data_IF_433403963607
#
_entry.id   IF_433403963607
#
_cell.length_a   1.000
_cell.length_b   1.000
_cell.length_c   1.000
_cell.angle_alpha   90.00
_cell.angle_beta   90.00
_cell.angle_gamma   90.00
#
_symmetry.space_group_name_H-M   'P 1'
#
loop_
_entity.id
_entity.type
_entity.pdbx_description
1 polymer ?
#
# COMPACT_ATOMS: atom_id res chain seq x y z
N UNK A 1 -29.12 3.81 -36.31
CA UNK A 1 -28.62 2.29 -36.35
C UNK A 1 -30.04 1.46 -36.13
N UNK A 2 -30.53 0.58 -36.44
CA UNK A 2 -31.30 -0.30 -35.94
C UNK A 2 -31.24 -0.81 -34.02
N UNK A 3 -32.53 -0.43 -33.32
CA UNK A 3 -32.55 -1.12 -32.00
C UNK A 3 -33.44 -2.39 -32.48
N UNK A 4 -32.19 -3.31 -31.93
CA UNK A 4 -32.76 -4.72 -31.80
C UNK A 4 -33.76 -5.20 -30.54
N UNK A 5 -33.86 -4.77 -29.52
CA UNK A 5 -34.45 -4.74 -28.21
C UNK A 5 -34.08 -3.65 -27.17
N UNK A 6 -35.23 -3.24 -26.42
CA UNK A 6 -35.09 -3.07 -24.90
C UNK A 6 -35.20 -3.92 -24.07
N UNK A 7 -34.50 -2.98 -22.92
CA UNK A 7 -34.39 -4.42 -21.63
C UNK A 7 -34.60 -3.34 -20.04
N UNK A 8 -35.95 -3.35 -19.58
CA UNK A 8 -35.92 -2.62 -18.77
C UNK A 8 -36.96 -1.40 -18.80
N UNK A 9 -37.96 -0.87 -17.66
CA UNK A 9 -38.21 0.04 -18.13
C UNK A 9 -39.94 0.20 -18.78
N UNK A 10 -41.16 1.08 -18.66
CA UNK A 10 -42.14 1.07 -19.36
C UNK A 10 -42.42 0.77 -20.89
N UNK A 11 -40.96 0.36 -21.85
CA UNK A 11 -40.79 0.14 -22.75
C UNK A 11 -40.09 -1.65 -23.25
N UNK A 12 -40.20 -2.24 -22.04
CA UNK A 12 -39.24 -3.32 -21.95
C UNK A 12 -39.81 -4.27 -23.54
N UNK A 13 -38.97 -5.07 -24.19
CA UNK A 13 -39.58 -6.01 -25.00
C UNK A 13 -39.13 -7.29 -23.76
N UNK A 14 -38.58 -7.06 -22.88
CA UNK A 14 -38.25 -8.73 -22.26
C UNK A 14 -39.36 -8.77 -21.22
N UNK A 15 -40.32 -9.90 -20.70
CA UNK A 15 -41.23 -10.27 -19.92
C UNK A 15 -39.57 -10.99 -19.02
N UNK A 16 -39.80 -10.54 -16.89
CA UNK A 16 -38.51 -10.56 -16.30
C UNK A 16 -39.05 -11.84 -15.38
N UNK A 17 -37.95 -12.96 -15.43
CA UNK A 17 -38.72 -14.40 -14.46
C UNK A 17 -37.78 -14.21 -13.30
N UNK A 18 -38.21 -14.43 -12.15
CA UNK A 18 -37.30 -14.62 -10.93
C UNK A 18 -38.25 -14.25 -9.93
N UNK A 19 -37.72 -13.83 -8.50
CA UNK A 19 -38.00 -13.11 -7.00
C UNK A 19 -37.19 -11.98 -7.54
N UNK A 20 -38.06 -10.71 -6.90
CA UNK A 20 -37.82 -9.34 -7.10
C UNK A 20 -37.43 -8.92 -8.46
N UNK A 21 -38.11 -8.46 -9.30
CA UNK A 21 -38.27 -8.58 -10.79
C UNK A 21 -38.95 -7.78 -11.37
N UNK A 22 -39.57 -7.10 -10.39
CA UNK A 22 -40.85 -6.05 -10.66
C UNK A 22 -40.94 -4.88 -9.36
N UNK A 23 -39.85 -3.66 -10.21
CA UNK A 23 -39.21 -3.46 -11.12
C UNK A 23 -37.71 -4.91 -10.97
N UNK A 24 -37.37 -4.86 -12.14
CA UNK A 24 -35.95 -5.52 -12.60
C UNK A 24 -34.63 -5.17 -12.11
N UNK A 25 -34.51 -3.74 -12.14
CA UNK A 25 -33.39 -3.09 -11.45
C UNK A 25 -34.06 -1.90 -11.96
N UNK A 26 -33.18 -0.86 -11.08
CA UNK A 26 -33.44 0.62 -10.99
C UNK A 26 -31.86 1.35 -10.94
N UNK A 27 -31.84 2.65 -11.69
CA UNK A 27 -30.45 3.37 -11.52
C UNK A 27 -29.60 2.54 -11.97
N UNK A 28 -29.76 1.08 -12.62
CA UNK A 28 -28.49 0.09 -13.46
C UNK A 28 -27.52 1.13 -13.53
N UNK A 29 -26.29 0.70 -13.45
CA UNK A 29 -24.84 0.28 -13.89
C UNK A 29 -24.04 -0.28 -14.67
N UNK A 30 -22.75 -0.28 -15.05
CA UNK A 30 -22.55 -1.54 -15.86
C UNK A 30 -22.53 -2.49 -16.39
N UNK A 31 -23.88 -2.44 -17.46
CA UNK A 31 -24.42 -3.57 -18.18
C UNK A 31 -23.39 -3.88 -19.12
N UNK A 32 -23.20 -5.38 -18.86
CA UNK A 32 -22.01 -6.15 -19.76
C UNK A 32 -22.81 -6.95 -20.36
N UNK A 33 -22.65 -7.81 -21.54
CA UNK A 33 -22.87 -9.18 -22.21
C UNK A 33 -21.64 -9.60 -21.45
N UNK A 34 -21.37 -11.16 -21.32
CA UNK A 34 -21.16 -12.13 -20.73
C UNK A 34 -20.85 -12.84 -22.00
N UNK A 35 -20.13 -13.78 -22.13
CA UNK A 35 -19.71 -14.52 -22.92
C UNK A 35 -20.68 -16.17 -23.50
N UNK A 36 -21.45 -16.08 -22.39
CA UNK A 36 -22.79 -16.85 -22.67
C UNK A 36 -23.70 -16.39 -23.30
N UNK A 37 -23.60 -15.02 -23.26
CA UNK A 37 -25.10 -14.43 -23.62
C UNK A 37 -25.62 -13.63 -22.73
N UNK A 38 -25.28 -14.34 -21.52
CA UNK A 38 -26.01 -13.10 -20.05
C UNK A 38 -26.03 -11.69 -20.33
N UNK A 39 -26.67 -11.25 -19.44
CA UNK A 39 -26.79 -9.81 -18.81
C UNK A 39 -26.07 -9.83 -17.63
N UNK A 40 -25.02 -8.82 -17.10
CA UNK A 40 -24.48 -8.49 -16.10
C UNK A 40 -24.54 -7.04 -15.59
N UNK A 41 -24.69 -6.85 -14.51
CA UNK A 41 -24.92 -5.34 -14.58
C UNK A 41 -24.93 -5.01 -12.90
N UNK A 42 -24.56 -3.78 -12.40
CA UNK A 42 -24.76 -3.44 -11.02
C UNK A 42 -25.85 -2.93 -11.33
N UNK A 43 -27.40 -2.94 -10.29
CA UNK A 43 -28.46 -2.41 -9.49
C UNK A 43 -28.47 -1.86 -8.41
N UNK A 44 -28.61 -0.79 -8.84
CA UNK A 44 -28.33 0.85 -7.71
C UNK A 44 -29.43 -0.09 -6.70
N UNK A 45 -30.97 -0.29 -6.60
CA UNK A 45 -32.03 -0.20 -6.40
C UNK A 45 -32.82 0.65 -5.99
N UNK A 46 -31.95 1.72 -6.60
CA UNK A 46 -32.87 3.45 -6.36
C UNK A 46 -31.90 4.54 -7.62
N UNK A 47 -32.76 5.49 -7.78
CA UNK A 47 -32.49 6.66 -8.31
C UNK A 47 -33.05 7.82 -7.85
N UNK A 48 -32.97 9.10 -8.13
CA UNK A 48 -33.67 10.43 -8.37
C UNK A 48 -35.15 9.96 -8.25
N UNK A 49 -36.30 10.45 -7.50
CA UNK A 49 -37.52 10.31 -7.58
C UNK A 49 -37.94 8.65 -7.49
N UNK A 50 -37.41 7.45 -7.49
CA UNK A 50 -37.45 6.06 -7.31
C UNK A 50 -36.85 5.18 -6.97
N UNK A 51 -37.26 4.81 -5.85
CA UNK A 51 -36.68 3.37 -5.42
C UNK A 51 -37.63 2.46 -5.16
N UNK A 52 -36.74 0.98 -5.57
CA UNK A 52 -37.11 -0.80 -5.85
C UNK A 52 -37.41 -0.56 -3.98
N UNK A 53 -37.33 -0.22 -3.38
CA UNK A 53 -37.31 -0.87 -1.88
C UNK A 53 -36.14 -2.11 -1.16
N UNK A 54 -35.10 -2.00 -2.55
CA UNK A 54 -34.25 -3.48 -2.07
C UNK A 54 -32.77 -2.90 -2.10
N UNK A 55 -31.90 -3.51 -0.94
CA UNK A 55 -30.53 -2.77 -1.66
C UNK A 55 -30.06 -2.92 -2.87
N UNK A 56 -29.07 -2.52 -2.79
CA UNK A 56 -28.12 -2.28 -4.14
C UNK A 56 -27.58 -3.74 -4.56
N UNK A 57 -27.57 -4.41 -5.81
CA UNK A 57 -26.87 -5.84 -5.73
C UNK A 57 -26.42 -5.45 -7.17
N UNK A 58 -25.36 -6.36 -7.60
CA UNK A 58 -24.91 -7.50 -8.65
C UNK A 58 -26.14 -8.14 -9.28
N UNK A 59 -26.38 -8.69 -10.63
CA UNK A 59 -27.22 -8.78 -10.80
C UNK A 59 -27.30 -9.46 -12.61
N UNK A 60 -27.29 -10.93 -12.52
CA UNK A 60 -27.06 -11.39 -13.73
C UNK A 60 -28.00 -12.54 -14.39
N UNK A 61 -28.56 -11.66 -15.95
CA UNK A 61 -29.85 -11.72 -16.33
C UNK A 61 -29.67 -12.81 -17.51
N UNK A 62 -30.09 -14.12 -18.02
CA UNK A 62 -30.53 -14.75 -18.67
C UNK A 62 -31.34 -14.70 -19.71
N UNK A 63 -30.82 -14.71 -21.28
CA UNK A 63 -31.82 -13.97 -22.16
C UNK A 63 -32.29 -15.40 -23.21
N UNK A 64 -33.74 -15.36 -22.92
CA UNK A 64 -34.10 -15.90 -24.53
C UNK A 64 -34.86 -14.71 -25.42
N UNK A 65 -33.95 -14.82 -26.42
CA UNK A 65 -34.45 -13.56 -27.33
C UNK A 65 -35.25 -14.14 -28.29
N UNK A 66 -35.83 -15.30 -28.72
CA UNK A 66 -37.50 -15.83 -29.47
C UNK A 66 -38.47 -15.27 -28.03
N UNK A 67 -38.20 -15.46 -27.21
CA UNK A 67 -39.57 -15.45 -26.54
C UNK A 67 -39.57 -14.60 -25.55
N UNK A 68 -38.58 -13.56 -25.68
CA UNK A 68 -38.29 -11.93 -25.26
C UNK A 68 -38.16 -12.37 -23.15
N UNK A 69 -37.79 -13.14 -22.83
CA UNK A 69 -37.58 -13.47 -21.57
C UNK A 69 -35.93 -12.88 -21.02
N UNK A 70 -36.25 -12.56 -19.66
CA UNK A 70 -35.32 -12.27 -19.14
C UNK A 70 -35.30 -12.92 -17.61
N UNK A 71 -34.30 -13.83 -17.46
CA UNK A 71 -34.55 -14.72 -16.49
C UNK A 71 -33.41 -14.34 -15.07
N UNK A 72 -33.33 -14.26 -14.01
CA UNK A 72 -32.63 -14.03 -13.30
C UNK A 72 -31.85 -15.49 -12.68
N UNK A 73 -30.77 -15.49 -13.22
CA UNK A 73 -29.86 -16.36 -13.24
C UNK A 73 -28.90 -16.43 -11.72
N UNK A 74 -28.03 -15.24 -11.70
CA UNK A 74 -27.48 -14.89 -10.16
C UNK A 74 -28.10 -13.45 -9.88
N UNK A 75 -27.61 -13.06 -8.43
CA UNK A 75 -27.75 -12.09 -7.72
C UNK A 75 -26.84 -12.15 -6.25
N UNK A 76 -26.15 -10.56 -5.64
CA UNK A 76 -25.33 -10.97 -4.64
C UNK A 76 -25.52 -9.52 -4.36
N UNK A 77 -27.11 -9.54 -3.34
CA UNK A 77 -27.48 -7.97 -2.56
C UNK A 77 -26.27 -7.07 -1.33
N UNK A 78 -25.93 -6.21 -1.60
CA UNK A 78 -25.08 -5.42 -0.54
C UNK A 78 -24.81 -5.63 0.86
N UNK A 79 -23.96 -6.48 1.11
CA UNK A 79 -23.99 -7.41 2.49
C UNK A 79 -24.60 -6.56 3.55
N UNK A 80 -24.56 -5.10 3.84
CA UNK A 80 -25.27 -4.16 4.68
C UNK A 80 -26.31 -3.81 4.26
N UNK A 81 -27.12 -4.67 3.49
CA UNK A 81 -28.16 -3.94 2.96
C UNK A 81 -28.28 -2.65 2.19
N UNK A 82 -27.29 -1.99 2.44
CA UNK A 82 -27.52 -0.42 1.58
C UNK A 82 -27.97 -0.55 0.39
N UNK A 83 -28.26 0.97 -0.03
CA UNK A 83 -28.44 0.90 -1.33
C UNK A 83 -27.66 2.23 -1.79
N UNK A 84 -26.85 2.19 -2.89
CA UNK A 84 -26.36 3.66 -3.36
C UNK A 84 -27.04 4.33 -4.38
N UNK A 85 -26.79 4.89 -4.22
CA UNK A 85 -27.67 6.71 -5.53
C UNK A 85 -26.97 7.00 -6.40
N UNK A 86 -25.98 6.21 -6.61
CA UNK A 86 -25.08 6.59 -8.11
C UNK A 86 -23.97 5.49 -7.92
N UNK A 87 -23.37 5.26 -9.50
CA UNK A 87 -22.18 4.99 -9.58
C UNK A 87 -22.24 3.39 -9.69
N UNK A 88 -20.95 2.76 -9.22
CA UNK A 88 -21.02 1.54 -9.03
C UNK A 88 -20.18 0.61 -10.24
N UNK A 89 -20.57 -0.75 -9.99
CA UNK A 89 -20.23 -1.55 -11.37
C UNK A 89 -19.94 -3.40 -10.27
N UNK A 90 -20.03 -4.17 -11.49
CA UNK A 90 -19.65 -5.65 -11.45
C UNK A 90 -18.82 -6.31 -12.42
N UNK A 91 -17.77 -6.82 -11.93
CA UNK A 91 -17.29 -7.54 -13.34
C UNK A 91 -17.18 -8.82 -12.16
N UNK A 92 -17.41 -9.65 -13.15
CA UNK A 92 -17.13 -11.46 -13.69
C UNK A 92 -15.85 -11.22 -13.67
N UNK A 93 -14.70 -12.03 -12.47
CA UNK A 93 -13.15 -11.97 -12.42
C UNK A 93 -12.82 -13.17 -13.09
N UNK A 94 -12.36 -13.05 -14.20
CA UNK A 94 -11.66 -14.85 -14.54
C UNK A 94 -10.05 -14.94 -13.56
N UNK A 95 -10.16 -16.22 -12.88
CA UNK A 95 -9.17 -16.36 -12.12
C UNK A 95 -8.07 -17.33 -12.35
N UNK A 96 -8.01 -17.12 -13.93
CA UNK A 96 -7.42 -18.17 -14.39
C UNK A 96 -7.20 -19.91 -14.45
N UNK A 97 -6.95 -20.59 -15.58
CA UNK A 97 -7.20 -21.65 -15.87
C UNK A 97 -7.17 -22.75 -14.57
N UNK A 98 -8.29 -23.62 -15.11
CA UNK A 98 -8.41 -24.30 -13.50
C UNK A 98 -9.24 -23.68 -12.22
N UNK A 99 -9.88 -22.39 -12.15
CA UNK A 99 -10.10 -21.70 -11.13
C UNK A 99 -11.12 -21.05 -11.34
N UNK A 100 -12.71 -21.03 -10.52
CA UNK A 100 -13.63 -20.75 -10.63
C UNK A 100 -13.74 -19.58 -10.56
N UNK A 101 -14.32 -18.63 -11.74
CA UNK A 101 -14.40 -17.06 -11.32
C UNK A 101 -15.34 -16.32 -10.44
N UNK A 102 -14.74 -15.13 -9.61
CA UNK A 102 -15.24 -14.79 -8.69
C UNK A 102 -16.26 -13.06 -9.32
N UNK A 103 -17.24 -12.59 -8.44
CA UNK A 103 -17.46 -11.49 -8.64
C UNK A 103 -17.21 -10.17 -7.55
N UNK A 104 -16.34 -9.26 -8.86
CA UNK A 104 -16.24 -8.01 -8.02
C UNK A 104 -17.23 -7.23 -8.29
N UNK A 105 -17.79 -6.47 -7.07
CA UNK A 105 -18.75 -5.35 -7.03
C UNK A 105 -18.44 -4.44 -6.55
N UNK A 106 -17.99 -3.35 -6.97
CA UNK A 106 -18.13 -1.89 -6.21
C UNK A 106 -19.52 -1.24 -6.36
N UNK A 107 -19.57 -0.66 -5.03
CA UNK A 107 -20.82 -0.42 -4.42
C UNK A 107 -20.99 1.56 -4.54
N UNK A 108 -20.27 1.84 -5.78
CA UNK A 108 -20.49 3.19 -5.85
C UNK A 108 -20.26 4.27 -4.82
N UNK A 109 -21.58 5.03 -4.60
CA UNK A 109 -21.47 5.90 -3.44
C UNK A 109 -21.48 5.40 -1.80
N UNK A 110 -21.80 4.08 -2.07
CA UNK A 110 -22.08 3.97 -0.33
C UNK A 110 -20.60 2.47 -0.25
N UNK A 111 -20.24 2.48 0.52
CA UNK A 111 -19.32 1.60 1.10
C UNK A 111 -19.61 0.00 1.45
N UNK A 112 -18.97 -1.01 1.11
CA UNK A 112 -17.35 -0.78 0.98
C UNK A 112 -17.08 -0.02 -0.44
N UNK A 113 -15.94 0.02 -0.33
CA UNK A 113 -15.20 0.41 -1.81
C UNK A 113 -15.68 -0.78 -3.10
N UNK A 114 -14.95 -2.35 -2.57
CA UNK A 114 -15.60 -3.25 -3.04
C UNK A 114 -15.70 -4.37 -2.08
N UNK A 115 -16.33 -5.11 -2.69
CA UNK A 115 -16.70 -6.87 -2.31
C UNK A 115 -16.05 -7.92 -3.52
N UNK A 116 -15.75 -8.82 -3.08
CA UNK A 116 -14.99 -9.68 -4.26
C UNK A 116 -16.02 -11.13 -3.70
N UNK A 117 -16.97 -11.78 -4.13
CA UNK A 117 -17.26 -13.32 -3.68
C UNK A 117 -17.58 -14.23 -4.60
N UNK A 118 -17.39 -15.52 -4.51
CA UNK A 118 -18.00 -16.87 -5.27
C UNK A 118 -19.07 -16.22 -5.67
N UNK A 119 -18.43 -17.24 -7.07
CA UNK A 119 -19.31 -17.30 -8.47
C UNK A 119 -20.07 -18.38 -8.49
N UNK A 120 -20.64 -18.82 -6.83
CA UNK A 120 -22.12 -19.76 -7.08
C UNK A 120 -22.93 -19.38 -6.52
N UNK A 121 -23.99 -20.58 -5.74
CA UNK A 121 -25.29 -20.24 -5.99
C UNK A 121 -25.67 -19.81 -4.30
N UNK A 122 -24.47 -19.89 -3.68
CA UNK A 122 -24.46 -19.54 -2.43
C UNK A 122 -22.67 -18.27 -2.07
N UNK A 123 -22.99 -17.56 -2.37
CA UNK A 123 -21.87 -16.17 -3.03
C UNK A 123 -21.18 -16.11 -1.38
N UNK A 124 -20.04 -16.66 -0.97
CA UNK A 124 -19.10 -16.18 0.12
C UNK A 124 -18.30 -15.33 -0.29
N UNK A 125 -18.37 -13.88 0.49
CA UNK A 125 -16.90 -12.74 0.38
C UNK A 125 -15.52 -13.40 0.89
N UNK A 126 -15.21 -12.82 -0.25
CA UNK A 126 -13.19 -13.90 -0.10
C UNK A 126 -12.73 -12.68 0.21
N UNK A 127 -13.42 -11.05 0.13
CA UNK A 127 -12.56 -9.62 0.29
C UNK A 127 -13.02 -8.97 -0.03
N UNK A 128 -13.08 -8.01 0.95
CA UNK A 128 -13.72 -6.98 1.00
C UNK A 128 -12.72 -5.64 1.67
N UNK A 129 -12.86 -4.25 1.16
CA UNK A 129 -11.92 -3.01 0.87
C UNK A 129 -12.72 -1.96 1.35
N UNK A 130 -12.58 -1.45 2.71
CA UNK A 130 -13.17 0.02 3.23
C UNK A 130 -12.19 0.81 2.94
N UNK A 131 -13.17 2.30 2.83
CA UNK A 131 -12.13 3.87 3.44
C UNK A 131 -11.91 4.51 2.22
N UNK A 132 -12.94 4.16 0.74
CA UNK A 132 -12.90 4.56 -0.52
C UNK A 132 -14.21 4.63 -1.09
N UNK A 133 -14.86 5.51 -1.33
CA UNK A 133 -16.01 5.59 -2.47
C UNK A 133 -15.24 5.70 -3.95
N UNK A 134 -15.77 5.07 -4.64
CA UNK A 134 -15.31 4.54 -5.67
C UNK A 134 -16.13 4.94 -6.89
N UNK A 135 -16.44 5.47 -7.97
CA UNK A 135 -16.90 4.92 -9.30
C UNK A 135 -17.29 3.92 -9.72
N UNK A 136 -16.18 3.05 -9.99
CA UNK A 136 -15.98 1.64 -10.09
C UNK A 136 -14.43 0.80 -9.98
N UNK A 137 -14.35 -0.06 -9.27
CA UNK A 137 -12.89 -0.97 -9.39
C UNK A 137 -13.50 -2.42 -10.50
N UNK A 138 -11.91 -2.63 -10.35
CA UNK A 138 -11.65 -3.17 -11.48
C UNK A 138 -10.60 -4.18 -10.88
N UNK A 139 -10.49 -5.33 -11.20
CA UNK A 139 -9.65 -6.53 -11.04
C UNK A 139 -9.26 -6.97 -12.41
N UNK A 140 -7.64 -7.16 -12.87
CA UNK A 140 -7.29 -7.38 -13.71
C UNK A 140 -5.69 -8.26 -13.54
N UNK A 141 -5.57 -8.74 -14.22
CA UNK A 141 -3.82 -9.43 -14.33
C UNK A 141 -3.07 -8.61 -14.83
N UNK A 142 -2.03 -7.50 -14.43
CA UNK A 142 -1.15 -6.73 -14.93
C UNK A 142 0.70 -7.52 -14.40
N UNK A 143 1.24 -6.76 -15.26
CA UNK A 143 2.40 -7.31 -15.06
C UNK A 143 3.40 -5.48 -14.95
N UNK A 144 4.04 -5.31 -13.80
CA UNK A 144 3.90 -4.16 -13.16
C UNK A 144 5.68 -4.23 -13.48
N UNK A 145 6.66 -3.02 -13.78
CA UNK A 145 8.07 -2.79 -13.74
C UNK A 145 8.21 -1.48 -13.30
N UNK A 146 9.06 -1.28 -12.40
CA UNK A 146 9.78 -0.20 -12.25
C UNK A 146 11.22 -0.08 -12.30
N UNK A 147 11.37 1.16 -12.74
CA UNK A 147 12.66 2.27 -13.10
C UNK A 147 13.35 2.47 -12.13
N UNK A 148 12.73 2.84 -10.75
CA UNK A 148 13.00 2.89 -9.39
C UNK A 148 13.74 1.85 -8.42
N UNK A 149 14.28 1.86 -7.25
CA UNK A 149 14.68 0.98 -6.31
C UNK A 149 13.78 0.37 -5.17
N UNK A 150 13.31 -0.44 -4.96
CA UNK A 150 12.83 -1.22 -3.78
C UNK A 150 13.41 -0.06 -2.73
N UNK A 151 12.25 0.35 -1.67
CA UNK A 151 12.49 0.82 -0.14
C UNK A 151 12.80 0.01 0.58
N UNK A 152 14.01 0.23 1.53
CA UNK A 152 14.58 -0.47 2.48
C UNK A 152 14.64 0.57 3.93
N UNK A 153 13.68 0.33 4.98
CA UNK A 153 13.53 1.62 6.00
C UNK A 153 13.65 0.87 7.55
N UNK A 154 14.33 1.37 8.24
CA UNK A 154 14.37 1.05 9.96
C UNK A 154 13.03 1.37 10.43
N UNK A 155 12.65 0.97 11.22
CA UNK A 155 11.63 1.41 11.43
C UNK A 155 11.36 0.84 13.53
N UNK A 156 10.81 2.01 14.18
CA UNK A 156 10.78 1.01 16.08
C UNK A 156 9.08 1.41 16.45
N UNK A 157 8.18 1.90 15.26
CA UNK A 157 6.69 1.73 15.07
C UNK A 157 5.77 0.58 15.22
N UNK A 158 6.37 -0.31 14.21
CA UNK A 158 5.54 -1.12 13.51
C UNK A 158 5.14 -2.33 14.68
N UNK A 159 6.04 -3.14 15.53
CA UNK A 159 5.81 -3.92 16.62
C UNK A 159 4.81 -3.57 17.39
N UNK A 160 4.31 -2.61 17.78
CA UNK A 160 3.82 -1.68 18.67
C UNK A 160 2.03 -2.59 19.27
N UNK A 161 1.76 -2.79 17.66
CA UNK A 161 0.24 -3.65 17.95
C UNK A 161 0.78 -5.21 18.16
N UNK A 162 1.88 -5.53 18.00
CA UNK A 162 1.79 -7.20 18.27
C UNK A 162 2.42 -7.28 19.88
N UNK A 163 2.59 -6.15 20.54
CA UNK A 163 2.97 -5.86 21.53
C UNK A 163 2.63 -5.80 23.09
N UNK A 164 1.62 -5.47 22.67
CA UNK A 164 0.03 -5.42 23.90
C UNK A 164 0.12 -3.43 24.24
N UNK A 165 0.70 -2.84 22.95
CA UNK A 165 0.34 -1.72 23.23
C UNK A 165 1.09 -0.77 23.84
N UNK A 166 2.32 -0.62 24.49
CA UNK A 166 3.39 0.02 24.69
C UNK A 166 4.65 0.24 23.86
N UNK A 167 4.93 1.24 23.22
CA UNK A 167 5.86 1.63 22.53
C UNK A 167 7.07 1.28 23.42
N UNK A 168 8.23 0.34 22.57
CA UNK A 168 9.46 0.47 23.24
C UNK A 168 10.37 0.24 22.25
N UNK A 169 11.43 0.98 22.34
CA UNK A 169 12.70 0.76 21.25
C UNK A 169 13.81 0.17 22.10
N UNK A 170 13.64 -0.64 23.40
CA UNK A 170 14.46 -1.00 23.98
C UNK A 170 15.66 -2.76 23.91
N UNK A 171 14.98 -3.21 22.64
CA UNK A 171 15.05 -4.59 22.12
C UNK A 171 14.80 -4.70 20.56
N UNK A 172 16.10 -5.66 20.12
CA UNK A 172 16.37 -5.51 19.14
C UNK A 172 14.71 -5.99 18.28
N UNK A 173 14.06 -6.65 19.00
CA UNK A 173 12.39 -7.48 18.52
C UNK A 173 11.85 -5.85 18.27
N UNK A 174 12.02 -4.83 19.41
CA UNK A 174 10.93 -4.01 18.95
C UNK A 174 11.44 -2.97 17.31
N UNK A 175 12.32 -3.54 16.57
CA UNK A 175 12.90 -2.63 15.06
C UNK A 175 13.01 -3.77 14.45
N UNK A 176 12.04 -2.99 13.37
CA UNK A 176 11.89 -3.67 12.05
C UNK A 176 12.34 -2.95 10.72
N UNK A 177 12.89 -3.74 10.14
CA UNK A 177 13.29 -3.23 8.70
C UNK A 177 12.14 -3.38 7.60
N UNK A 178 11.31 -2.73 6.78
CA UNK A 178 10.42 -2.89 6.19
C UNK A 178 10.74 -2.28 4.77
N UNK A 179 10.49 -3.31 3.94
CA UNK A 179 10.48 -3.48 2.45
C UNK A 179 9.41 -3.51 1.42
N UNK A 180 9.74 -2.94 0.47
CA UNK A 180 8.54 -2.64 -0.82
C UNK A 180 9.00 -2.68 -2.18
N UNK A 181 8.23 -3.13 -2.99
CA UNK A 181 8.96 -2.28 -4.30
C UNK A 181 7.75 -1.77 -5.07
N UNK A 182 7.48 -0.42 -5.11
CA UNK A 182 6.27 -0.05 -5.72
C UNK A 182 5.70 -0.42 -7.17
N UNK A 183 4.93 -0.62 -7.75
CA UNK A 183 4.52 -0.98 -9.11
C UNK A 183 5.02 -1.95 -9.60
N UNK A 184 6.14 -2.96 -9.02
CA UNK A 184 6.60 -4.37 -9.56
C UNK A 184 5.95 -5.51 -9.27
N UNK A 185 5.40 -6.13 -10.75
CA UNK A 185 4.43 -8.05 -9.94
C UNK A 185 5.78 -8.83 -9.99
N UNK A 186 4.93 -9.91 -9.47
CA UNK A 186 5.87 -11.46 -9.94
C UNK A 186 7.06 -11.58 -9.19
N UNK A 187 7.33 -10.64 -8.28
CA UNK A 187 7.83 -10.74 -7.34
C UNK A 187 7.33 -12.34 -6.05
N UNK A 188 8.48 -13.17 -6.04
CA UNK A 188 8.26 -14.32 -5.51
C UNK A 188 8.75 -14.47 -4.17
N UNK A 189 9.68 -14.15 -3.98
CA UNK A 189 10.67 -13.71 -2.59
C UNK A 189 11.64 -12.32 -2.36
N UNK A 190 12.34 -12.59 -1.30
CA UNK A 190 13.18 -11.27 -1.28
C UNK A 190 14.46 -11.73 -0.57
N UNK A 191 15.77 -11.19 -1.26
CA UNK A 191 16.95 -11.70 -0.43
C UNK A 191 17.43 -11.10 0.27
N UNK A 192 17.86 -11.17 1.66
CA UNK A 192 18.67 -9.90 2.30
C UNK A 192 19.70 -10.22 2.51
N UNK A 193 21.00 -9.22 2.41
CA UNK A 193 22.48 -9.25 1.98
C UNK A 193 22.47 -8.56 3.15
N UNK A 194 24.11 -8.47 3.71
CA UNK A 194 24.58 -7.93 4.84
C UNK A 194 25.87 -7.55 4.62
N UNK A 195 26.73 -6.16 4.67
CA UNK A 195 27.97 -5.97 4.64
C UNK A 195 28.47 -5.04 6.06
N UNK A 196 29.61 -4.63 5.82
CA UNK A 196 30.12 -3.68 6.63
C UNK A 196 30.52 -2.42 6.07
N UNK A 197 30.26 -2.07 5.25
CA UNK A 197 29.99 -0.45 4.14
C UNK A 197 28.69 -0.43 3.52
N UNK A 198 28.56 0.51 2.72
CA UNK A 198 27.39 0.80 1.88
C UNK A 198 27.63 -0.16 0.32
N UNK A 199 28.85 -0.85 -0.08
CA UNK A 199 28.64 -1.62 -0.96
C UNK A 199 28.51 -2.87 -0.80
N UNK A 200 27.07 -3.10 -0.41
CA UNK A 200 26.67 -4.31 0.40
C UNK A 200 26.81 -5.60 -0.67
N UNK A 201 27.90 -6.61 -0.62
CA UNK A 201 28.19 -7.74 -1.74
C UNK A 201 27.04 -8.86 -1.89
N UNK A 202 26.44 -9.07 -2.92
CA UNK A 202 25.45 -10.01 -3.59
C UNK A 202 25.64 -11.18 -3.90
N UNK A 203 27.18 -11.44 -3.42
CA UNK A 203 27.86 -12.88 -3.59
C UNK A 203 26.94 -13.90 -2.56
N UNK A 204 26.77 -13.35 -1.24
CA UNK A 204 26.01 -14.71 -0.49
C UNK A 204 24.89 -13.73 0.55
N UNK A 205 23.60 -14.23 -0.12
CA UNK A 205 22.56 -13.73 0.65
C UNK A 205 22.53 -14.39 2.36
N UNK A 206 22.31 -13.62 3.06
CA UNK A 206 21.81 -13.87 4.61
C UNK A 206 20.77 -14.76 4.32
N UNK A 207 19.42 -14.41 4.02
CA UNK A 207 18.08 -15.15 4.48
C UNK A 207 17.25 -14.78 2.90
N UNK A 208 16.31 -15.43 3.05
CA UNK A 208 15.23 -15.18 2.05
C UNK A 208 13.82 -15.08 2.89
N UNK A 209 12.64 -14.23 2.19
CA UNK A 209 11.79 -14.10 2.86
C UNK A 209 10.35 -14.30 1.13
N UNK A 210 9.61 -14.88 1.23
CA UNK A 210 8.86 -15.48 0.73
C UNK A 210 7.70 -13.76 0.46
N UNK A 211 7.10 -13.61 -0.61
CA UNK A 211 6.59 -12.47 -0.47
C UNK A 211 5.00 -12.90 -0.23
N UNK A 212 4.31 -11.90 0.34
CA UNK A 212 3.13 -12.49 0.99
C UNK A 212 2.01 -11.10 1.20
N UNK A 213 2.88 -10.08 1.16
CA UNK A 213 2.06 -8.95 1.31
C UNK A 213 2.97 -7.88 0.55
N UNK A 214 2.20 -6.87 0.51
CA UNK A 214 2.63 -5.59 -0.66
C UNK A 214 4.13 -5.04 0.31
N UNK A 215 4.25 -4.97 1.65
CA UNK A 215 5.37 -4.60 2.34
C UNK A 215 5.62 -6.32 2.70
N UNK A 216 7.32 -6.09 2.95
CA UNK A 216 8.03 -7.33 3.90
C UNK A 216 8.41 -6.73 5.11
N UNK A 217 8.49 -7.10 6.10
CA UNK A 217 9.03 -6.94 7.38
C UNK A 217 9.83 -7.65 8.09
N UNK A 218 11.28 -7.66 8.31
CA UNK A 218 12.01 -8.42 9.17
C UNK A 218 12.35 -7.87 10.40
N UNK A 219 12.28 -8.18 11.64
CA UNK A 219 12.71 -7.96 12.78
C UNK A 219 14.50 -7.72 13.28
N UNK A 220 15.16 -6.59 13.68
CA UNK A 220 16.63 -6.48 13.88
C UNK A 220 16.97 -7.69 14.96
N UNK A 221 16.41 -8.65 15.52
CA UNK A 221 16.27 -9.78 16.36
C UNK A 221 16.38 -11.02 15.69
N UNK A 222 15.49 -11.18 14.26
CA UNK A 222 15.65 -11.92 13.50
C UNK A 222 17.10 -11.83 12.26
N UNK A 223 17.19 -10.81 12.41
CA UNK A 223 18.46 -10.28 11.47
C UNK A 223 20.01 -11.05 12.26
N UNK A 224 20.09 -10.39 13.39
CA UNK A 224 20.73 -11.09 14.19
C UNK A 224 21.01 -12.51 14.55
N UNK A 225 19.84 -12.84 14.58
CA UNK A 225 19.87 -14.64 14.85
C UNK A 225 20.33 -15.82 13.97
N UNK A 226 19.90 -14.94 12.63
CA UNK A 226 20.56 -15.25 11.64
C UNK A 226 21.92 -15.42 10.88
N UNK A 227 22.25 -14.03 11.55
CA UNK A 227 23.79 -13.78 11.40
C UNK A 227 24.89 -14.72 12.56
N UNK A 228 23.80 -15.15 13.51
CA UNK A 228 24.49 -15.74 14.50
C UNK A 228 24.55 -17.40 13.86
N UNK A 229 23.24 -17.77 13.73
CA UNK A 229 23.15 -18.88 13.01
C UNK A 229 23.95 -19.48 11.68
N UNK A 230 24.47 -18.45 11.20
CA UNK A 230 25.19 -18.84 9.49
C UNK A 230 26.48 -18.44 10.28
N UNK A 231 27.23 -18.07 11.19
CA UNK A 231 28.51 -17.82 11.53
C UNK A 231 28.86 -16.74 11.19
N UNK A 232 28.02 -15.38 10.63
CA UNK A 232 28.00 -14.50 9.83
C UNK A 232 28.83 -13.13 10.80
N UNK A 233 30.41 -13.38 10.77
CA UNK A 233 31.14 -11.72 11.36
C UNK A 233 31.37 -10.91 10.19
N UNK A 234 30.44 -9.06 10.47
CA UNK A 234 31.35 -8.62 10.24
C UNK A 234 32.86 -7.80 10.61
N UNK A 235 33.59 -8.21 9.83
CA UNK A 235 34.72 -7.67 10.62
C UNK A 235 34.62 -6.19 9.85
N UNK A 236 34.43 -5.15 11.15
CA UNK A 236 34.65 -3.52 10.39
C UNK A 236 36.14 -3.34 10.33
N UNK A 237 36.61 -2.66 9.58
CA UNK A 237 37.69 -2.33 9.44
C UNK A 237 38.19 -1.73 10.16
N UNK A 238 39.37 -1.88 10.57
CA UNK A 238 39.89 -1.74 12.18
C UNK A 238 40.45 -0.27 12.23
N UNK A 239 40.29 0.28 12.84
CA UNK A 239 40.86 1.66 13.41
C UNK A 239 39.93 2.73 14.38
N UNK A 240 38.93 2.04 15.20
CA UNK A 240 38.53 3.01 16.36
C UNK A 240 38.17 2.15 17.30
N UNK A 241 37.89 2.65 18.46
CA UNK A 241 37.30 2.52 19.68
C UNK A 241 35.85 3.02 19.63
N UNK A 242 35.17 1.98 18.65
CA UNK A 242 33.86 2.45 17.90
C UNK A 242 32.78 1.77 19.19
N UNK A 243 31.82 2.46 19.71
CA UNK A 243 31.13 1.86 20.70
C UNK A 243 29.92 1.96 19.87
N UNK A 244 30.17 1.64 18.39
CA UNK A 244 28.87 2.09 17.21
C UNK A 244 29.47 1.21 16.22
N UNK A 245 28.91 -0.09 15.95
CA UNK A 245 28.77 -0.50 14.61
C UNK A 245 27.89 -0.73 13.57
N UNK A 246 28.10 0.31 12.45
CA UNK A 246 26.94 0.30 11.43
C UNK A 246 26.85 -1.38 10.98
N UNK A 247 26.14 -1.83 10.38
CA UNK A 247 25.84 -2.99 9.32
C UNK A 247 25.20 -2.27 8.76
N UNK A 248 25.29 -2.67 7.35
CA UNK A 248 24.74 -2.26 6.21
C UNK A 248 23.75 -3.51 5.82
N UNK A 249 22.82 -3.24 4.66
CA UNK A 249 21.39 -4.37 4.49
C UNK A 249 20.82 -3.68 3.01
N UNK A 250 21.30 -4.83 2.47
CA UNK A 250 20.12 -4.92 0.97
C UNK A 250 19.29 -5.78 0.85
N UNK A 251 17.97 -5.70 0.18
CA UNK A 251 17.12 -6.22 -0.58
C UNK A 251 17.02 -6.16 -1.68
N UNK A 252 17.24 -7.75 -2.35
CA UNK A 252 16.94 -7.87 -3.39
C UNK A 252 15.96 -8.70 -4.34
N UNK A 253 14.44 -7.84 -4.78
CA UNK A 253 13.35 -8.79 -5.07
C UNK A 253 13.68 -9.84 -6.13
N UNK A 254 13.44 -11.10 -6.14
CA UNK A 254 13.78 -12.33 -7.01
C UNK A 254 12.15 -12.23 -7.62
N UNK A 255 12.22 -12.56 -9.27
CA UNK A 255 10.95 -12.87 -9.89
C UNK A 255 11.12 -14.23 -10.29
N UNK A 256 10.01 -14.40 -10.09
CA UNK A 256 9.67 -15.55 -11.10
C UNK A 256 10.66 -16.95 -9.38
N UNK A 257 11.38 -17.96 -9.89
CA UNK A 257 12.26 -18.73 -9.70
C UNK A 257 13.75 -18.33 -8.95
N UNK A 258 14.34 -17.50 -9.68
CA UNK A 258 15.50 -16.98 -9.72
C UNK A 258 15.88 -15.26 -10.06
N UNK A 259 15.50 -14.72 -11.04
CA UNK A 259 15.72 -13.36 -11.76
C UNK A 259 15.78 -12.60 -10.51
N UNK A 260 17.07 -12.05 -10.28
CA UNK A 260 17.07 -11.09 -9.42
C UNK A 260 16.89 -9.59 -10.06
N UNK A 261 16.06 -9.05 -9.38
CA UNK A 261 15.56 -7.20 -10.16
C UNK A 261 16.59 -6.60 -9.34
N UNK A 262 16.10 -5.06 -9.43
CA UNK A 262 17.32 -3.69 -9.17
C UNK A 262 17.58 -4.11 -7.73
N UNK A 263 18.90 -3.71 -7.04
CA UNK A 263 18.83 -3.60 -5.40
C UNK A 263 17.76 -2.71 -4.86
N UNK A 264 17.71 -2.48 -3.37
CA UNK A 264 17.66 -1.39 -2.81
C UNK A 264 18.91 -0.83 -2.93
N UNK A 265 18.63 0.43 -2.02
CA UNK A 265 19.74 1.72 -1.59
C UNK A 265 19.90 0.56 0.06
N UNK A 266 21.08 0.39 0.11
CA UNK A 266 21.66 0.15 1.28
C UNK A 266 21.12 0.69 2.41
N UNK A 267 20.70 0.14 3.16
CA UNK A 267 20.11 0.57 4.93
C UNK A 267 21.53 0.51 5.36
N UNK A 268 21.63 1.70 6.44
CA UNK A 268 22.33 1.40 7.45
C UNK A 268 21.91 1.66 8.37
N UNK A 269 21.81 0.19 9.90
CA UNK A 269 21.79 0.10 10.61
C UNK A 269 22.47 0.27 11.95
N UNK A 270 22.30 1.46 12.60
CA UNK A 270 23.24 1.25 13.76
C UNK A 270 23.14 0.65 14.72
N UNK A 271 23.83 0.03 15.29
CA UNK A 271 23.58 -1.21 16.25
C UNK A 271 24.51 -0.68 17.24
N UNK A 272 24.48 -0.58 18.38
CA UNK A 272 25.60 0.24 19.86
C UNK A 272 25.97 -1.17 20.30
N UNK A 273 27.34 -1.50 20.84
CA UNK A 273 28.18 -2.54 21.11
C UNK A 273 27.96 -2.75 22.92
N UNK A 274 26.83 -3.39 23.50
CA UNK A 274 26.42 -3.44 24.42
C UNK A 274 27.82 -4.43 25.98
N UNK A 275 28.57 -5.74 24.81
CA UNK A 275 29.32 -5.90 25.60
C UNK A 275 30.28 -6.97 24.45
N UNK A 276 31.58 -7.16 24.67
CA UNK A 276 32.32 -8.24 24.69
C UNK A 276 33.02 -9.09 25.17
N UNK A 277 32.84 -9.99 24.45
CA UNK A 277 33.76 -11.72 25.05
C UNK A 277 34.91 -11.78 24.76
N UNK A 278 35.80 -11.29 25.83
CA UNK A 278 37.53 -11.18 25.43
C UNK A 278 37.88 -12.61 24.90
N UNK A 279 37.14 -13.82 25.32
CA UNK A 279 37.70 -14.81 24.92
C UNK A 279 37.25 -15.73 23.83
N UNK A 280 36.33 -15.47 23.40
CA UNK A 280 35.55 -15.75 22.09
C UNK A 280 35.87 -14.54 20.65
N UNK A 281 36.11 -13.26 21.01
CA UNK A 281 36.19 -12.30 20.64
C UNK A 281 34.11 -11.93 20.31
N UNK A 282 33.43 -12.60 20.39
CA UNK A 282 32.25 -12.12 20.17
C UNK A 282 31.58 -10.57 20.81
N UNK A 283 31.16 -10.45 20.14
CA UNK A 283 30.24 -8.75 20.09
C UNK A 283 28.71 -9.04 20.41
N UNK A 284 28.29 -8.63 21.21
CA UNK A 284 26.62 -8.89 21.98
C UNK A 284 26.09 -6.90 20.99
N UNK A 285 25.25 -6.73 20.61
CA UNK A 285 24.46 -5.74 20.45
C UNK A 285 23.44 -5.46 20.76
N UNK A 286 23.55 -3.87 21.04
CA UNK A 286 21.89 -3.73 21.53
C UNK A 286 21.14 -2.80 20.17
N UNK A 287 19.78 -2.70 20.44
CA UNK A 287 19.01 -1.91 19.18
C UNK A 287 19.76 0.11 19.23
N UNK A 288 19.06 0.79 17.78
CA UNK A 288 19.61 2.29 18.47
C UNK A 288 18.87 2.97 19.42
N UNK A 289 19.35 3.92 19.88
CA UNK A 289 18.90 4.54 20.51
C UNK A 289 17.86 5.93 21.03
N UNK A 290 17.84 5.92 19.43
CA UNK A 290 16.57 6.99 19.23
C UNK A 290 15.57 6.29 18.16
N UNK A 291 14.50 6.82 18.81
CA UNK A 291 12.82 6.38 17.84
C UNK A 291 13.22 6.75 16.53
N UNK A 292 12.43 6.05 15.66
CA UNK A 292 12.47 6.10 13.99
C UNK A 292 10.53 5.61 13.52
N UNK A 293 9.41 6.48 14.20
CA UNK A 293 8.12 6.76 13.77
C UNK A 293 7.78 6.40 12.70
N UNK A 294 8.09 5.82 11.91
CA UNK A 294 7.79 5.56 10.12
C UNK A 294 6.31 5.60 9.99
N UNK A 295 5.45 5.40 10.84
CA UNK A 295 3.90 5.87 9.97
C UNK A 295 3.78 7.46 10.13
N UNK A 296 4.83 8.08 10.23
CA UNK A 296 4.80 9.67 10.51
C UNK A 296 5.40 9.83 9.22
N UNK A 297 6.63 8.89 8.15
CA UNK A 297 7.28 9.51 7.12
C UNK A 297 6.16 9.06 6.06
N UNK A 298 6.44 9.52 5.09
CA UNK A 298 6.04 9.55 3.64
C UNK A 298 7.56 9.63 2.43
N UNK A 299 7.56 8.10 2.56
CA UNK A 299 9.15 7.66 1.39
C UNK A 299 8.69 8.52 0.27
N UNK A 300 9.68 8.57 -0.83
CA UNK A 300 9.44 9.38 -1.92
C UNK A 300 7.95 10.50 -2.38
N UNK A 301 7.68 11.34 -1.21
CA UNK A 301 6.78 12.05 -1.55
C UNK A 301 7.65 13.37 -1.17
N UNK A 302 7.17 14.46 -1.74
CA UNK A 302 7.87 15.84 -1.60
C UNK A 302 7.07 16.92 -2.27
N UNK A 303 6.90 18.45 -2.48
CA UNK A 303 6.48 19.34 -2.87
C UNK A 303 6.66 19.19 -4.45
N UNK A 304 5.66 19.91 -5.39
CA UNK A 304 6.19 20.10 -7.04
C UNK A 304 6.96 20.76 -7.18
N UNK A 305 7.04 21.71 -6.41
CA UNK A 305 8.96 22.48 -6.45
C UNK A 305 10.07 21.69 -6.23
N UNK A 306 10.03 20.45 -6.05
CA UNK A 306 11.00 19.62 -5.32
C UNK A 306 11.89 19.18 -6.93
N UNK A 307 10.63 19.15 -7.82
CA UNK A 307 10.90 18.79 -9.21
C UNK A 307 11.86 19.71 -9.87
N UNK A 308 12.26 20.64 -9.65
CA UNK A 308 13.29 21.19 -9.96
C UNK A 308 14.27 21.07 -9.75
N UNK A 309 14.72 20.78 -8.46
CA UNK A 309 15.99 20.61 -7.55
C UNK A 309 16.85 19.64 -8.56
N UNK A 310 18.18 20.22 -8.58
CA UNK A 310 19.45 19.85 -9.01
C UNK A 310 19.35 18.27 -8.64
N UNK A 311 19.59 17.36 -9.73
CA UNK A 311 19.81 15.85 -9.86
C UNK A 311 21.29 16.22 -9.20
N UNK A 312 21.75 15.20 -7.92
CA UNK A 312 23.20 14.93 -8.16
C UNK A 312 24.06 14.48 -9.07
N UNK A 313 25.02 14.45 -9.05
CA UNK A 313 25.75 13.40 -10.42
C UNK A 313 25.65 11.74 -10.00
N UNK A 314 26.14 11.72 -8.61
CA UNK A 314 25.65 10.23 -7.86
C UNK A 314 24.83 10.40 -7.11
N UNK A 315 23.98 9.73 -7.00
CA UNK A 315 22.30 9.14 -5.96
C UNK A 315 23.33 8.64 -4.86
N UNK A 316 23.10 9.29 -3.69
CA UNK A 316 23.65 8.24 -2.21
C UNK A 316 22.73 6.99 -2.24
N UNK A 317 23.82 6.27 -2.00
CA UNK A 317 23.87 4.42 -2.03
C UNK A 317 23.08 3.91 -0.64
N UNK A 318 22.68 4.96 0.13
CA UNK A 318 22.67 4.87 1.83
C UNK A 318 21.04 5.54 2.14
N UNK A 319 20.34 4.53 2.36
CA UNK A 319 19.18 5.11 3.35
C UNK A 319 19.73 5.21 4.87
N UNK A 320 19.68 6.13 5.44
CA UNK A 320 20.12 6.65 7.00
C UNK A 320 19.15 7.34 7.64
N UNK A 321 18.52 6.41 8.23
CA UNK A 321 16.82 6.76 9.35
C UNK A 321 17.43 7.82 10.45
N UNK A 322 18.79 8.06 11.05
CA UNK A 322 18.98 8.69 11.49
C UNK A 322 18.95 9.60 11.80
N UNK A 323 19.58 10.45 10.08
CA UNK A 323 19.71 11.87 9.79
C UNK A 323 18.28 11.85 9.71
N UNK A 324 17.16 11.13 9.00
CA UNK A 324 16.29 11.44 8.79
C UNK A 324 15.41 11.85 10.13
N UNK A 325 15.33 11.14 11.11
CA UNK A 325 15.14 11.07 12.46
C UNK A 325 15.49 12.45 12.81
N UNK A 326 16.52 12.82 13.08
CA UNK A 326 17.34 14.02 12.66
C UNK A 326 16.74 15.44 12.58
N UNK A 327 16.08 14.85 11.23
CA UNK A 327 14.94 16.45 10.41
C UNK A 327 13.92 16.58 10.64
N UNK A 328 13.16 15.27 11.08
CA UNK A 328 12.16 15.26 11.42
C UNK A 328 12.05 16.04 12.95
N UNK A 329 12.78 15.25 14.03
CA UNK A 329 12.59 15.98 15.45
C UNK A 329 13.04 17.37 15.52
N UNK A 330 13.96 18.08 14.77
CA UNK A 330 13.97 19.21 14.45
C UNK A 330 13.22 20.17 13.98
N UNK A 331 12.34 19.48 12.77
CA UNK A 331 10.97 20.50 12.88
C UNK A 331 9.72 19.58 13.99
N UNK A 332 10.17 19.09 14.67
CA UNK A 332 8.81 18.58 15.67
C UNK A 332 8.93 19.76 17.51
N UNK A 333 10.23 20.17 17.12
CA UNK A 333 10.72 21.07 18.26
C UNK A 333 10.44 22.73 17.64
N UNK A 334 9.93 22.83 16.49
CA UNK A 334 10.03 23.81 15.96
C UNK A 334 8.46 24.39 16.06
N UNK A 335 7.95 25.28 16.37
CA UNK A 335 6.04 25.61 16.17
C UNK A 335 6.14 26.42 15.36
N UNK A 336 6.76 26.31 14.23
CA UNK A 336 6.48 26.95 12.75
C UNK A 336 6.51 25.85 11.34
N UNK A 337 7.09 24.62 11.81
CA UNK A 337 7.24 23.46 11.33
C UNK A 337 5.80 23.11 11.18
N UNK A 338 5.26 22.63 9.75
CA UNK A 338 4.33 22.16 9.68
C UNK A 338 4.60 20.53 9.04
N UNK A 339 5.90 20.16 8.12
CA UNK A 339 5.79 19.70 7.16
C UNK A 339 7.89 19.67 7.09
N UNK A 340 8.33 18.12 7.57
CA UNK A 340 9.95 18.28 6.77
C UNK A 340 9.94 17.84 5.75
N UNK A 341 11.16 17.83 4.87
CA UNK A 341 11.28 16.85 3.94
C UNK A 341 12.64 17.15 3.97
N UNK A 342 13.43 15.33 4.11
CA UNK A 342 14.77 14.67 4.05
C UNK A 342 14.90 14.77 2.56
N UNK A 343 16.52 15.40 1.76
CA UNK A 343 16.27 14.77 0.48
C UNK A 343 17.83 13.44 1.00
N UNK A 344 17.28 12.16 0.71
CA UNK A 344 18.47 11.47 0.91
C UNK A 344 19.63 11.63 -0.31
N UNK A 345 19.99 12.16 -1.07
CA UNK A 345 20.80 12.02 -2.02
C UNK A 345 21.80 13.41 -1.76
N UNK A 346 21.30 14.75 -1.04
CA UNK A 346 22.40 15.52 -0.35
C UNK A 346 22.69 15.36 1.15
N UNK A 347 21.62 14.63 1.88
CA UNK A 347 21.65 15.08 3.28
C UNK A 347 20.77 16.05 3.86
N UNK A 348 20.08 17.15 2.73
CA UNK A 348 19.17 18.37 3.46
C UNK A 348 17.94 18.16 4.08
N UNK A 349 17.81 18.83 5.01
CA UNK A 349 16.55 18.46 5.94
C UNK A 349 15.98 20.37 5.30
N UNK A 350 14.83 20.27 4.89
CA UNK A 350 13.54 21.28 4.49
C UNK A 350 12.72 21.56 5.09
N UNK A 351 12.66 22.51 6.15
CA UNK A 351 11.21 23.15 6.95
C UNK A 351 10.59 23.63 6.21
N UNK A 352 9.24 23.16 6.11
CA UNK A 352 7.95 24.04 5.62
C UNK A 352 7.33 24.92 6.70
N UNK A 353 7.08 25.86 6.22
CA UNK A 353 6.21 26.77 7.41
C UNK A 353 4.94 26.98 7.27
N UNK A 354 4.71 26.57 8.92
CA UNK A 354 2.74 26.98 8.60
C UNK A 354 2.83 28.30 8.29
N UNK A 355 1.56 28.48 6.98
CA UNK A 355 1.04 29.47 6.48
C UNK A 355 0.21 30.35 7.80
N UNK A 356 0.86 31.20 8.44
CA UNK A 356 -0.02 31.84 9.13
C UNK A 356 -1.16 32.95 8.43
N UNK A 357 -2.21 32.92 8.42
CA UNK A 357 -3.25 33.83 7.98
C UNK A 357 -2.90 34.61 9.29
N UNK A 358 -2.42 35.87 8.32
CA UNK A 358 -2.55 36.90 8.95
C UNK A 358 -3.61 38.04 7.70
N UNK A 359 -5.13 37.89 8.62
CA UNK A 359 -6.22 38.69 7.92
C UNK A 359 -6.01 39.47 6.85
N UNK A 360 -6.85 38.15 5.55
CA UNK A 360 -7.72 38.69 4.58
C UNK A 360 -8.94 37.64 4.50
N UNK A 361 -9.94 38.51 3.96
CA UNK A 361 -11.10 37.86 3.50
C UNK A 361 -11.48 36.56 3.39
N UNK A 362 -12.48 35.63 4.59
CA UNK A 362 -12.56 34.36 4.37
C UNK A 362 -13.25 33.65 3.17
N UNK A 363 -13.32 34.50 2.01
CA UNK A 363 -14.20 33.84 1.09
C UNK A 363 -13.71 33.62 -0.61
N UNK A 364 -12.42 34.05 -0.96
CA UNK A 364 -11.81 33.71 -1.78
C UNK A 364 -10.41 32.85 -2.47
N UNK A 365 -10.10 32.31 -0.96
CA UNK A 365 -8.86 31.52 -1.15
C UNK A 365 -9.26 29.62 -1.28
N UNK A 366 -10.55 29.12 -1.41
CA UNK A 366 -10.85 28.11 -1.24
C UNK A 366 -9.86 27.13 -2.16
N UNK A 367 -9.42 27.78 -3.44
CA UNK A 367 -8.86 27.05 -4.47
C UNK A 367 -6.88 27.03 -4.88
N UNK A 368 -6.31 27.64 -3.70
CA UNK A 368 -5.03 28.16 -3.71
C UNK A 368 -4.30 27.68 -2.54
N UNK A 369 -3.91 26.71 -1.93
CA UNK A 369 -2.99 26.39 -1.09
C UNK A 369 -2.74 24.81 -0.32
N UNK A 370 -3.59 23.69 -1.73
CA UNK A 370 -3.05 22.65 -1.13
C UNK A 370 -1.59 22.62 -1.58
N UNK A 371 -0.76 22.71 -1.05
CA UNK A 371 0.64 21.85 -1.52
C UNK A 371 0.70 20.69 -1.66
N UNK A 372 1.07 20.89 -3.68
CA UNK A 372 0.76 19.67 -4.47
C UNK A 372 1.53 18.98 -3.93
N UNK A 373 1.27 17.97 -3.06
CA UNK A 373 2.17 16.60 -2.72
C UNK A 373 2.22 16.01 -3.80
N UNK A 374 3.73 15.95 -3.97
CA UNK A 374 4.07 14.84 -5.58
C UNK A 374 5.16 13.39 -5.15
N UNK A 375 4.58 12.44 -5.87
CA UNK A 375 5.72 11.42 -5.74
C UNK A 375 7.06 11.98 -6.72
N UNK A 376 8.55 12.17 -5.62
CA UNK A 376 9.49 12.22 -5.92
C UNK A 376 10.11 11.74 -5.33
N UNK A 377 11.11 10.43 -5.94
CA UNK A 377 12.07 9.73 -5.71
C UNK A 377 13.44 10.12 -4.89
N UNK A 378 13.58 9.31 -3.31
CA UNK A 378 14.58 10.24 -3.15
C UNK A 378 14.29 10.94 -2.14
N UNK A 379 13.11 11.24 -1.45
CA UNK A 379 12.78 12.57 -0.53
C UNK A 379 11.72 11.17 0.68
N UNK A 380 12.45 12.26 1.79
CA UNK A 380 11.48 11.25 2.86
C UNK A 380 10.43 12.52 3.77
N UNK A 381 9.08 12.78 3.32
CA UNK A 381 8.64 14.17 3.94
C UNK A 381 7.72 12.86 5.76
N UNK A 382 6.88 14.14 6.33
CA UNK A 382 6.36 13.68 7.55
C UNK A 382 5.92 15.55 8.27
N UNK A 383 4.56 15.05 8.86
CA UNK A 383 4.03 16.00 9.56
C UNK A 383 4.59 16.25 10.82
N UNK A 384 4.67 17.63 11.27
CA UNK A 384 5.55 17.91 12.44
C UNK A 384 4.37 16.80 13.70
N UNK A 385 3.57 17.31 13.70
CA UNK A 385 2.30 16.58 14.28
C UNK A 385 2.02 15.71 14.51
N UNK A 386 2.25 14.36 13.70
CA UNK A 386 2.43 13.32 14.01
C UNK A 386 3.46 13.00 14.67
N UNK A 387 4.93 13.51 14.25
CA UNK A 387 5.94 13.13 14.96
C UNK A 387 6.08 13.58 16.82
N UNK A 388 5.70 14.62 16.54
CA UNK A 388 5.54 15.22 18.09
C UNK A 388 4.65 13.92 19.25
N UNK A 389 3.71 13.68 18.04
CA UNK A 389 2.65 12.84 19.06
C UNK A 389 3.44 11.41 19.35
N UNK A 390 4.10 10.60 18.55
CA UNK A 390 5.08 9.51 18.67
C UNK A 390 6.34 9.44 19.47
N UNK A 391 6.62 10.83 19.47
CA UNK A 391 8.30 11.07 20.15
C UNK A 391 7.60 12.03 21.80
N UNK A 392 6.50 12.22 22.37
CA UNK A 392 5.92 12.63 23.45
C UNK A 392 5.68 11.23 24.61
#
# INVERSE_FOLDING_TARGET
GQILWRMGGHTSDFTFIGEDMDPPFVGQHHAQQLADGNILMYDNGSRSGMRAGRPSRALELSLDLNKMTATKVWSFPHPNKKTSTCCGGVQKVDNGEGNPPTMLIGWGSTGPFFTEVTYDDNPTIIREFEGFRGHRPLLHSWEGFSTERPRLLLCSDANTQASGGQPSIARLQDWTMHFSFNGVTGISKWRLYIGADSDVPLSRHLMERSKTAFEEIVTLQELVDTMAARNMTLTTKSDANVTDVALYVRVVPVKGDSELLRPSKALKVPLVVSSRDEESGAVSVSPPLSAVPCRCYQPDIGLREHLGRPKPERESPVVDMAAIRECAGACADSDKCETFFFFEDTGQCEMDEKKREMGESFVEKKHESHQELHSLGGVVSGLSACVQEELA
#
